data_IF_331264791329
#
_entry.id   IF_331264791329
#
_cell.length_a   1.000
_cell.length_b   1.000
_cell.length_c   1.000
_cell.angle_alpha   90.00
_cell.angle_beta   90.00
_cell.angle_gamma   90.00
#
_symmetry.space_group_name_H-M   'P 1'
#
loop_
_entity.id
_entity.type
_entity.pdbx_description
1 polymer ?
#
# COMPACT_ATOMS: atom_id res chain seq x y z
N UNK A 1 -7.80 -38.63 9.08
CA UNK A 1 -7.41 -38.05 7.40
C UNK A 1 -6.78 -36.51 7.72
N UNK A 2 -5.67 -36.57 7.28
CA UNK A 2 -4.91 -34.91 7.65
C UNK A 2 -5.93 -33.76 6.73
N UNK A 3 -6.65 -33.35 7.05
CA UNK A 3 -7.90 -31.99 6.48
C UNK A 3 -6.75 -31.18 6.08
N UNK A 4 -6.46 -31.35 4.96
CA UNK A 4 -5.55 -29.90 4.35
C UNK A 4 -6.45 -28.99 3.65
N UNK A 5 -6.43 -27.33 4.41
CA UNK A 5 -6.70 -26.59 4.18
C UNK A 5 -6.19 -25.33 3.37
N UNK A 6 -6.80 -24.47 2.74
CA UNK A 6 -5.65 -23.39 1.76
C UNK A 6 -6.30 -21.87 2.97
N UNK A 7 -5.13 -21.59 3.04
CA UNK A 7 -5.06 -20.06 3.66
C UNK A 7 -4.00 -19.25 3.31
N UNK A 8 -4.29 -17.79 4.01
CA UNK A 8 -3.28 -17.00 4.00
C UNK A 8 -2.33 -16.33 5.39
N UNK A 9 -1.26 -16.65 5.14
CA UNK A 9 -0.77 -16.30 6.43
C UNK A 9 -1.06 -14.66 6.76
N UNK A 10 -1.58 -14.69 7.73
CA UNK A 10 -1.90 -13.11 8.36
C UNK A 10 -1.51 -12.19 9.58
N UNK A 11 -0.17 -13.39 9.99
CA UNK A 11 0.96 -12.75 11.06
C UNK A 11 1.91 -13.55 11.36
N UNK A 12 2.62 -13.24 11.63
CA UNK A 12 4.03 -14.15 11.94
C UNK A 12 5.11 -13.56 13.27
N UNK A 13 4.87 -14.52 14.55
CA UNK A 13 5.38 -14.36 15.74
C UNK A 13 6.32 -15.34 15.90
N UNK A 14 7.71 -15.01 16.82
CA UNK A 14 8.58 -16.36 16.95
C UNK A 14 8.69 -16.91 16.52
N UNK A 15 8.51 -17.48 15.03
CA UNK A 15 8.24 -19.00 14.57
C UNK A 15 7.19 -19.30 14.40
N UNK A 16 6.06 -18.87 14.85
CA UNK A 16 4.54 -19.16 14.48
C UNK A 16 4.17 -17.92 13.93
N UNK A 17 2.98 -19.05 12.72
CA UNK A 17 2.38 -18.26 11.92
C UNK A 17 0.96 -18.40 12.19
N UNK A 18 -0.04 -17.24 12.21
CA UNK A 18 -1.74 -17.07 11.95
C UNK A 18 -1.96 -17.46 10.86
N UNK A 19 -2.64 -18.41 10.40
CA UNK A 19 -3.05 -18.12 9.15
C UNK A 19 -4.58 -18.34 9.19
N UNK A 20 -5.29 -17.52 8.16
CA UNK A 20 -6.25 -17.24 8.26
C UNK A 20 -6.56 -18.30 6.77
N UNK A 21 -8.06 -18.71 7.36
CA UNK A 21 -8.72 -20.05 6.53
C UNK A 21 -9.93 -19.49 6.45
N UNK A 22 -10.53 -19.14 4.62
CA UNK A 22 -11.77 -18.39 4.76
C UNK A 22 -13.18 -19.60 4.93
N UNK A 23 -13.97 -18.77 5.62
CA UNK A 23 -15.12 -19.54 5.86
C UNK A 23 -14.81 -20.30 7.39
N UNK A 24 -13.22 -20.36 7.96
CA UNK A 24 -12.96 -21.55 9.49
C UNK A 24 -12.66 -20.68 10.36
N UNK A 25 -11.65 -19.30 10.17
CA UNK A 25 -11.34 -18.80 10.70
C UNK A 25 -9.60 -18.80 10.92
N UNK A 26 -9.04 -18.65 12.10
CA UNK A 26 -7.26 -18.64 11.97
C UNK A 26 -6.52 -19.57 12.59
N UNK A 27 -6.13 -20.27 11.81
CA UNK A 27 -5.30 -21.24 13.00
C UNK A 27 -3.74 -20.89 12.95
N UNK A 28 -3.45 -21.22 14.47
CA UNK A 28 -1.57 -21.11 15.04
C UNK A 28 -1.20 -21.95 13.90
N UNK A 29 -0.07 -21.97 13.72
CA UNK A 29 1.03 -22.84 12.78
C UNK A 29 2.33 -22.52 12.68
N UNK A 30 2.66 -23.84 12.96
CA UNK A 30 4.11 -24.40 12.51
C UNK A 30 4.50 -24.37 11.20
N UNK A 31 5.86 -23.65 10.83
CA UNK A 31 6.35 -23.96 9.46
C UNK A 31 7.05 -25.06 9.72
N UNK A 32 6.90 -26.55 8.38
CA UNK A 32 8.15 -27.71 8.84
C UNK A 32 9.54 -26.98 8.51
N UNK A 33 10.35 -28.27 9.03
CA UNK A 33 11.47 -28.09 9.05
C UNK A 33 12.44 -27.82 7.70
N UNK A 34 11.57 -28.14 6.60
CA UNK A 34 12.20 -28.83 5.40
C UNK A 34 12.38 -27.14 4.56
N UNK A 35 11.55 -26.24 5.24
CA UNK A 35 11.43 -24.69 4.51
C UNK A 35 12.95 -24.29 5.03
N UNK A 36 13.77 -24.50 6.02
CA UNK A 36 14.89 -24.34 6.48
C UNK A 36 15.74 -24.30 5.46
N UNK A 37 15.56 -25.96 5.00
CA UNK A 37 16.34 -26.27 4.18
C UNK A 37 16.67 -25.97 3.06
N UNK A 38 15.40 -25.73 2.60
CA UNK A 38 15.21 -25.19 1.13
C UNK A 38 15.60 -23.14 0.86
N UNK A 39 15.78 -22.93 2.53
CA UNK A 39 15.78 -21.11 2.59
C UNK A 39 15.24 -20.57 2.16
N UNK A 40 13.70 -21.23 2.10
CA UNK A 40 12.12 -20.26 2.35
C UNK A 40 12.06 -20.10 3.30
N UNK A 41 11.71 -18.74 3.83
CA UNK A 41 11.14 -18.04 4.60
C UNK A 41 9.07 -17.78 4.56
N UNK A 42 8.58 -18.37 5.50
CA UNK A 42 7.34 -17.74 5.27
C UNK A 42 7.09 -16.46 5.44
N UNK A 43 6.34 -15.76 4.50
CA UNK A 43 6.00 -14.61 4.70
C UNK A 43 4.64 -13.88 5.23
N UNK A 44 4.59 -13.42 5.81
CA UNK A 44 2.72 -12.51 5.60
C UNK A 44 2.25 -11.94 4.61
N UNK A 45 1.09 -12.56 4.26
CA UNK A 45 0.08 -12.43 2.61
C UNK A 45 0.96 -13.81 1.89
N UNK A 46 1.49 -15.01 2.43
CA UNK A 46 1.98 -16.33 1.88
C UNK A 46 0.85 -16.59 1.74
N UNK A 47 0.11 -17.15 0.30
CA UNK A 47 -1.05 -18.28 0.73
C UNK A 47 -0.34 -19.61 0.94
N UNK A 48 -0.71 -20.21 1.53
CA UNK A 48 -0.51 -21.90 2.15
C UNK A 48 -1.23 -22.57 1.94
N UNK A 49 -1.15 -23.85 1.46
CA UNK A 49 -1.72 -25.09 2.37
C UNK A 49 -1.16 -25.60 3.95
N UNK A 50 -1.68 -25.59 4.90
CA UNK A 50 -1.81 -26.03 6.32
C UNK A 50 -2.71 -27.38 6.33
N UNK A 51 -1.95 -28.43 7.41
CA UNK A 51 -2.45 -29.74 7.43
C UNK A 51 -3.10 -29.08 9.24
N UNK A 52 -4.48 -29.26 9.39
CA UNK A 52 -4.72 -29.47 10.46
C UNK A 52 -4.75 -30.56 11.49
N UNK A 53 -4.32 -29.94 12.48
CA UNK A 53 -3.95 -31.14 13.96
C UNK A 53 -4.96 -30.98 14.36
N UNK A 54 -5.84 -29.55 14.67
CA UNK A 54 -6.66 -29.30 15.92
C UNK A 54 -7.89 -28.56 15.49
N UNK A 55 -8.60 -29.12 15.18
CA UNK A 55 -9.98 -28.29 14.37
C UNK A 55 -10.56 -27.21 15.76
N UNK A 56 -10.80 -27.42 17.09
CA UNK A 56 -11.92 -27.58 18.20
C UNK A 56 -10.44 -26.11 19.01
N UNK A 57 -9.17 -26.36 19.12
CA UNK A 57 -7.74 -25.28 19.27
C UNK A 57 -7.47 -24.42 18.06
N UNK A 58 -7.81 -24.77 16.78
CA UNK A 58 -7.19 -23.57 15.91
C UNK A 58 -5.69 -23.95 15.66
N UNK A 59 -5.40 -25.15 15.50
CA UNK A 59 -3.92 -25.44 15.27
C UNK A 59 -3.83 -26.50 14.16
N UNK A 60 -2.44 -26.13 13.63
CA UNK A 60 -1.92 -26.73 11.98
C UNK A 60 -0.30 -26.74 11.90
N UNK A 61 -0.46 -26.90 11.18
CA UNK A 61 1.09 -26.86 10.23
C UNK A 61 1.07 -26.77 8.74
N UNK A 62 2.07 -25.61 8.55
CA UNK A 62 1.95 -25.23 7.32
C UNK A 62 2.88 -26.21 6.03
N UNK A 63 2.23 -26.91 5.11
CA UNK A 63 2.59 -28.03 4.41
C UNK A 63 3.18 -27.19 3.57
N UNK A 64 2.89 -26.38 2.56
CA UNK A 64 3.26 -25.85 1.47
C UNK A 64 3.31 -23.94 1.64
N UNK A 65 3.50 -23.69 0.78
CA UNK A 65 3.70 -22.07 0.83
C UNK A 65 4.08 -22.22 -0.73
N UNK A 66 2.37 -21.67 -1.12
CA UNK A 66 2.11 -21.20 -2.37
C UNK A 66 3.18 -21.02 -3.52
N UNK A 67 3.48 -20.62 -4.41
CA UNK A 67 3.99 -19.56 -5.64
C UNK A 67 3.46 -18.37 -5.12
N UNK A 68 4.67 -17.21 -4.93
CA UNK A 68 4.32 -15.85 -4.91
C UNK A 68 4.09 -14.68 -6.29
N UNK A 69 3.00 -14.16 -6.09
CA UNK A 69 2.92 -13.19 -7.20
C UNK A 69 3.91 -11.81 -7.36
N UNK A 70 4.14 -11.47 -5.65
CA UNK A 70 5.00 -11.02 -5.68
C UNK A 70 5.38 -10.88 -3.99
N UNK A 71 6.96 -10.22 -4.21
CA UNK A 71 7.55 -9.90 -2.65
C UNK A 71 7.95 -8.81 -2.34
N UNK A 72 7.33 -8.25 -1.70
CA UNK A 72 8.00 -6.65 -1.21
C UNK A 72 9.49 -7.08 -0.19
N UNK A 73 10.09 -5.81 -0.32
CA UNK A 73 10.88 -6.14 0.76
C UNK A 73 11.43 -5.14 1.52
N UNK A 74 10.75 -4.55 1.93
CA UNK A 74 10.10 -3.46 2.78
C UNK A 74 8.84 -3.16 2.95
N UNK A 75 7.79 -3.64 3.28
CA UNK A 75 7.68 -4.29 4.46
C UNK A 75 8.21 -5.82 3.79
N UNK A 76 8.75 -6.59 4.63
CA UNK A 76 8.85 -7.85 4.04
C UNK A 76 7.54 -8.66 4.09
N UNK A 77 6.79 -8.88 2.81
CA UNK A 77 5.66 -9.19 2.75
C UNK A 77 5.46 -9.87 1.11
N UNK A 78 4.04 -10.66 0.88
CA UNK A 78 3.83 -11.18 -0.11
C UNK A 78 2.62 -11.21 -0.56
N UNK A 79 2.76 -11.32 -1.90
CA UNK A 79 1.19 -11.30 -2.71
C UNK A 79 0.15 -9.67 -2.18
N UNK A 80 1.09 -8.62 -2.24
CA UNK A 80 -0.03 -7.83 -2.06
C UNK A 80 -0.75 -7.45 -3.62
N UNK A 81 -1.93 -6.63 -4.09
CA UNK A 81 -2.30 -6.45 -5.18
C UNK A 81 -2.66 -4.89 -5.00
N UNK A 82 -2.48 -4.54 -4.50
CA UNK A 82 -2.50 -2.84 -4.56
C UNK A 82 -1.89 -1.86 -3.16
N UNK A 83 -2.11 -1.01 -3.22
CA UNK A 83 -1.49 0.03 -2.21
C UNK A 83 -2.57 1.17 -2.13
N UNK A 84 -2.95 1.52 -0.91
CA UNK A 84 -4.21 2.41 -0.63
C UNK A 84 -3.56 3.47 -0.13
N UNK A 85 -3.05 4.83 -0.19
CA UNK A 85 -2.03 5.78 -0.10
C UNK A 85 -3.28 6.64 0.36
N UNK A 86 -3.28 6.99 1.94
CA UNK A 86 -4.26 7.92 2.61
C UNK A 86 -3.35 9.10 2.64
N UNK A 87 -4.07 10.07 2.57
CA UNK A 87 -3.57 11.55 2.81
C UNK A 87 -5.38 12.41 3.20
N UNK A 88 -4.75 13.10 3.68
CA UNK A 88 -6.14 14.18 4.72
C UNK A 88 -6.44 15.15 3.29
N UNK A 89 -7.66 15.51 3.14
CA UNK A 89 -7.62 16.71 2.31
C UNK A 89 -7.46 17.80 2.77
N UNK A 90 -7.45 18.05 4.29
CA UNK A 90 -7.29 19.32 4.62
C UNK A 90 -6.48 19.49 6.33
N UNK A 91 -6.83 18.45 6.57
CA UNK A 91 -6.46 18.47 8.06
C UNK A 91 -5.47 17.08 8.54
N UNK A 92 -4.38 17.05 8.59
CA UNK A 92 -2.91 17.91 8.10
C UNK A 92 -3.55 18.47 6.57
N UNK A 93 -2.56 19.47 6.17
CA UNK A 93 -2.77 19.82 4.93
C UNK A 93 -2.14 18.92 4.22
N UNK A 94 -2.10 18.24 2.75
CA UNK A 94 -1.57 17.57 1.81
C UNK A 94 0.01 17.66 1.85
N UNK A 95 0.90 17.20 1.75
CA UNK A 95 2.06 17.15 0.98
C UNK A 95 2.18 16.51 0.37
N UNK A 96 2.43 16.63 -1.22
CA UNK A 96 2.15 16.20 -2.71
C UNK A 96 3.09 15.92 -2.81
N UNK A 97 4.14 16.75 -2.50
CA UNK A 97 5.90 16.20 -2.58
C UNK A 97 6.17 14.65 -1.85
N UNK A 98 5.34 14.41 -1.05
CA UNK A 98 5.38 13.11 0.21
C UNK A 98 4.68 12.35 -0.64
N UNK A 99 3.29 12.60 -1.10
CA UNK A 99 2.38 11.95 -1.90
C UNK A 99 3.45 11.09 -3.13
N UNK A 100 3.61 11.85 -3.91
CA UNK A 100 4.52 11.57 -5.13
C UNK A 100 5.54 11.00 -4.74
N UNK A 101 6.49 10.55 -3.63
CA UNK A 101 7.16 10.01 -3.20
C UNK A 101 6.74 8.82 -2.55
N UNK A 102 5.39 8.10 -2.85
CA UNK A 102 5.14 7.13 -1.98
C UNK A 102 4.35 6.27 -3.37
N UNK A 103 3.70 7.64 -4.34
CA UNK A 103 3.63 6.71 -5.87
C UNK A 103 4.94 6.27 -6.20
N UNK A 104 5.86 6.97 -6.82
CA UNK A 104 7.34 6.33 -7.03
C UNK A 104 7.60 5.03 -6.48
N UNK A 105 7.86 5.55 -5.07
CA UNK A 105 7.76 3.67 -4.52
C UNK A 105 7.07 2.61 -5.12
N UNK A 106 5.85 2.95 -5.50
CA UNK A 106 4.98 1.79 -5.32
C UNK A 106 5.13 1.44 -7.02
N UNK A 107 5.65 2.26 -8.30
CA UNK A 107 5.48 2.30 -9.66
C UNK A 107 6.89 1.38 -9.50
N UNK A 108 7.94 1.85 -8.44
CA UNK A 108 9.16 0.92 -8.32
C UNK A 108 9.20 -0.70 -7.93
N UNK A 109 8.36 -0.63 -7.25
CA UNK A 109 7.50 -1.92 -6.84
C UNK A 109 6.63 -2.67 -7.88
N UNK A 110 6.17 -2.08 -8.73
CA UNK A 110 5.43 -2.60 -9.41
C UNK A 110 3.78 -2.67 -8.74
N UNK A 111 3.37 -1.97 -7.77
CA UNK A 111 2.41 -2.34 -6.69
C UNK A 111 1.17 -1.22 -7.79
N UNK A 112 0.05 -1.88 -8.28
CA UNK A 112 -1.18 -0.19 -8.54
C UNK A 112 -1.45 0.33 -7.06
N UNK A 113 -1.63 1.69 -7.49
CA UNK A 113 -2.15 2.59 -6.45
C UNK A 113 -3.61 3.15 -6.62
N UNK A 114 -3.83 3.09 -5.50
CA UNK A 114 -5.39 4.08 -5.34
C UNK A 114 -5.12 4.99 -4.47
N UNK A 115 -5.60 6.19 -4.95
CA UNK A 115 -5.58 7.57 -4.05
C UNK A 115 -6.46 7.77 -3.23
N UNK A 116 -6.47 7.90 -2.03
CA UNK A 116 -7.64 8.49 -0.88
C UNK A 116 -7.04 9.29 -0.06
N UNK A 117 -8.15 10.59 -0.10
CA UNK A 117 -8.52 11.76 0.52
C UNK A 117 -9.40 11.59 1.73
N UNK A 118 -9.02 11.45 2.72
CA UNK A 118 -9.64 11.31 4.23
C UNK A 118 -10.19 12.96 4.39
N UNK A 119 -11.25 13.10 5.16
CA UNK A 119 -11.54 13.89 5.55
C UNK A 119 -12.04 14.97 4.80
N UNK A 120 -12.76 14.21 3.21
CA UNK A 120 -13.33 15.46 2.59
C UNK A 120 -14.31 16.49 2.90
N UNK A 121 -14.89 16.06 4.35
CA UNK A 121 -16.80 16.69 4.76
C UNK A 121 -15.63 18.36 4.99
N UNK A 122 -14.45 18.67 5.23
CA UNK A 122 -13.59 19.85 5.96
C UNK A 122 -13.43 20.77 4.54
N UNK A 123 -14.07 20.38 2.96
CA UNK A 123 -13.80 21.07 2.14
C UNK A 123 -14.95 21.27 1.08
N UNK A 124 -15.32 22.09 0.23
CA UNK A 124 -16.08 22.03 -1.02
C UNK A 124 -15.77 21.07 -1.65
N UNK A 125 -16.82 20.97 -3.03
CA UNK A 125 -16.33 20.04 -3.93
C UNK A 125 -15.38 20.20 -4.62
N UNK A 126 -15.45 21.79 -5.24
CA UNK A 126 -14.49 22.49 -6.35
C UNK A 126 -12.99 22.35 -5.59
N UNK A 127 -12.81 22.69 -4.34
CA UNK A 127 -11.39 22.32 -3.49
C UNK A 127 -11.06 20.81 -3.86
N UNK A 128 -12.09 19.70 -3.56
CA UNK A 128 -11.67 18.56 -3.57
C UNK A 128 -11.50 17.88 -5.28
N UNK A 129 -11.88 18.28 -6.15
CA UNK A 129 -12.16 18.09 -7.84
C UNK A 129 -10.12 18.93 -8.14
N UNK A 130 -10.03 19.84 -7.62
CA UNK A 130 -8.29 20.27 -7.91
C UNK A 130 -7.19 19.27 -7.32
N UNK A 131 -7.74 18.62 -6.42
CA UNK A 131 -6.74 17.46 -6.43
C UNK A 131 -6.90 16.02 -7.39
N UNK A 132 -8.36 16.37 -7.71
CA UNK A 132 -8.24 15.13 -8.40
C UNK A 132 -7.72 14.47 -9.98
N UNK A 133 -7.84 16.12 -10.06
CA UNK A 133 -7.80 16.71 -11.64
C UNK A 133 -6.27 16.02 -11.87
N UNK A 134 -5.41 16.42 -10.37
CA UNK A 134 -3.85 16.02 -10.77
C UNK A 134 -3.66 14.94 -11.17
N UNK A 135 -4.33 13.88 -10.24
CA UNK A 135 -4.02 13.07 -10.09
C UNK A 135 -4.15 11.19 -11.01
N UNK A 136 -5.82 11.75 -11.08
CA UNK A 136 -6.35 11.13 -12.42
C UNK A 136 -5.91 11.34 -13.70
N UNK A 137 -5.49 12.73 -14.43
CA UNK A 137 -4.23 12.66 -15.50
C UNK A 137 -3.21 11.78 -15.61
N UNK A 138 -2.85 11.46 -14.27
CA UNK A 138 -1.71 10.74 -14.25
C UNK A 138 -1.89 9.29 -14.34
N UNK A 139 -3.23 9.08 -14.51
CA UNK A 139 -4.19 7.19 -14.19
C UNK A 139 -4.05 6.39 -13.11
N UNK A 140 -3.72 7.53 -11.66
CA UNK A 140 -3.73 7.32 -10.32
C UNK A 140 -5.35 7.44 -9.85
N UNK A 141 -5.94 5.97 -9.91
CA UNK A 141 -7.77 6.12 -9.24
C UNK A 141 -7.50 6.71 -7.94
N UNK A 142 -8.58 8.15 -8.00
CA UNK A 142 -8.77 8.61 -6.81
C UNK A 142 -10.05 8.46 -6.08
N UNK A 143 -10.20 8.68 -4.69
CA UNK A 143 -11.05 8.35 -3.70
C UNK A 143 -11.43 9.15 -2.53
N UNK A 144 -12.52 10.15 -2.47
CA UNK A 144 -12.71 10.70 -1.29
C UNK A 144 -13.40 10.15 -0.13
N UNK A 145 -12.93 10.32 1.05
CA UNK A 145 -13.64 9.59 1.92
C UNK A 145 -13.73 10.45 3.01
N UNK A 146 -15.22 10.66 3.83
CA UNK A 146 -14.96 10.97 5.27
C UNK A 146 -14.90 10.09 6.49
N UNK A 147 -14.13 9.23 6.60
CA UNK A 147 -14.30 8.06 7.99
C UNK A 147 -15.60 9.00 9.16
N UNK A 148 -14.92 10.09 9.68
CA UNK A 148 -16.23 10.84 10.85
C UNK A 148 -17.89 10.98 9.92
N UNK A 149 -17.78 11.02 8.55
CA UNK A 149 -19.44 11.19 8.04
C UNK A 149 -19.62 9.48 7.50
N UNK A 150 -18.74 8.57 7.35
CA UNK A 150 -19.32 7.26 6.88
C UNK A 150 -19.44 7.65 5.18
N UNK A 151 -19.24 8.82 4.76
CA UNK A 151 -19.40 9.00 3.37
C UNK A 151 -17.61 8.62 2.29
N UNK A 152 -18.13 8.07 1.43
CA UNK A 152 -17.20 7.29 0.52
C UNK A 152 -16.37 5.63 0.82
N UNK A 153 -17.05 5.44 1.64
CA UNK A 153 -16.39 4.26 2.53
C UNK A 153 -17.13 2.38 1.92
N UNK A 154 -18.27 2.96 1.06
CA UNK A 154 -18.47 1.95 0.49
C UNK A 154 -18.20 1.51 -0.69
N UNK A 155 -17.86 3.18 -1.90
CA UNK A 155 -16.95 2.94 -2.68
C UNK A 155 -14.96 2.35 -2.72
N UNK A 156 -14.89 2.81 -1.53
CA UNK A 156 -13.82 2.49 -1.08
C UNK A 156 -13.74 0.72 -0.57
N UNK A 157 -14.83 -0.12 -0.34
CA UNK A 157 -14.83 -1.01 0.09
C UNK A 157 -14.78 -2.13 -1.13
N UNK A 158 -15.28 -1.43 -2.14
CA UNK A 158 -15.79 -2.12 -3.40
C UNK A 158 -14.25 -2.23 -4.30
N UNK A 159 -13.39 -1.03 -4.20
CA UNK A 159 -12.29 -1.32 -4.84
C UNK A 159 -11.20 -2.14 -4.15
N UNK A 160 -11.30 -2.53 -2.74
CA UNK A 160 -10.61 -3.13 -2.06
C UNK A 160 -10.92 -4.75 -1.42
N UNK A 161 -12.40 -5.08 -2.87
CA UNK A 161 -13.07 -6.45 -2.41
C UNK A 161 -12.02 -7.11 -3.34
N UNK A 162 -12.23 -8.52 -2.53
CA UNK A 162 -11.15 -9.37 -2.79
C UNK A 162 -9.27 -9.37 -3.37
N UNK A 163 -9.29 -8.59 -2.60
CA UNK A 163 -7.76 -7.83 -2.61
C UNK A 163 -6.64 -7.68 -1.12
N UNK A 164 -5.50 -7.99 -1.39
CA UNK A 164 -4.40 -7.54 -0.56
C UNK A 164 -4.16 -6.24 -0.86
N UNK A 165 -4.34 -5.00 0.08
CA UNK A 165 -4.22 -3.96 -0.06
C UNK A 165 -3.17 -3.51 1.23
N UNK A 166 -1.67 -3.14 0.85
CA UNK A 166 -1.14 -1.84 1.70
C UNK A 166 -1.76 -1.03 2.13
N UNK A 167 -1.91 -0.21 3.48
CA UNK A 167 -2.18 1.02 3.59
C UNK A 167 -0.82 1.91 4.01
N UNK A 168 -0.98 2.78 3.23
CA UNK A 168 0.19 3.85 3.50
C UNK A 168 -0.46 4.97 3.41
N UNK A 169 0.47 6.23 4.10
CA UNK A 169 0.15 7.88 3.97
C UNK A 169 0.49 8.40 5.81
N UNK A 170 0.78 9.34 6.05
CA UNK A 170 1.37 10.09 6.96
C UNK A 170 0.68 9.83 8.21
N UNK A 171 1.28 10.23 9.17
CA UNK A 171 0.22 10.11 10.58
C UNK A 171 -0.60 11.36 10.52
N UNK A 172 -1.67 11.18 11.12
CA UNK A 172 -3.10 11.78 11.87
C UNK A 172 -3.98 12.45 9.77
N UNK A 173 -3.74 11.65 9.01
CA UNK A 173 -4.73 11.25 8.10
C UNK A 173 -5.87 10.75 8.19
N UNK A 174 -6.27 9.84 9.30
CA UNK A 174 -7.36 8.89 9.82
C UNK A 174 -7.34 8.04 9.11
N UNK A 175 -5.76 6.98 8.86
CA UNK A 175 -5.68 5.76 8.48
C UNK A 175 -6.73 4.35 9.29
N UNK A 176 -6.21 4.59 10.26
CA UNK A 176 -6.71 3.53 11.54
C UNK A 176 -8.50 4.09 11.59
N UNK A 177 -8.80 5.06 11.72
CA UNK A 177 -10.01 5.88 11.18
C UNK A 177 -11.12 4.94 10.15
N UNK A 178 -10.49 4.93 8.99
CA UNK A 178 -11.17 4.27 7.70
C UNK A 178 -10.58 2.92 7.88
N UNK A 179 -10.16 2.41 8.24
CA UNK A 179 -9.37 0.80 8.73
C UNK A 179 -10.96 0.39 9.64
N UNK A 180 -11.33 1.20 10.36
CA UNK A 180 -12.29 0.82 11.70
C UNK A 180 -13.86 1.37 10.80
N UNK A 181 -13.79 1.86 9.87
CA UNK A 181 -14.84 1.61 9.08
C UNK A 181 -15.03 0.69 7.86
N UNK A 182 -13.92 0.58 8.16
CA UNK A 182 -14.02 -1.23 7.04
C UNK A 182 -14.22 -2.15 7.69
N UNK A 183 -14.02 -2.33 9.07
CA UNK A 183 -14.33 -3.59 9.98
C UNK A 183 -15.41 -3.17 10.91
N UNK A 184 -17.17 -3.00 10.46
CA UNK A 184 -17.98 -2.72 11.23
C UNK A 184 -18.25 -3.27 12.73
N UNK A 185 -17.74 -4.47 12.50
CA UNK A 185 -18.05 -6.10 13.43
C UNK A 185 -16.59 -6.11 14.58
N UNK A 186 -15.54 -5.46 13.89
CA UNK A 186 -14.23 -5.35 15.21
C UNK A 186 -13.76 -3.90 15.60
N UNK A 187 -14.50 -3.19 16.36
CA UNK A 187 -14.38 -1.52 17.00
C UNK A 187 -13.12 -1.82 17.81
N UNK A 188 -12.03 -1.86 17.26
CA UNK A 188 -10.43 -1.23 17.35
C UNK A 188 -10.72 0.38 17.91
N UNK A 189 -10.14 0.47 19.60
CA UNK A 189 -10.68 1.31 20.15
C UNK A 189 -9.91 2.48 19.16
N UNK A 190 -10.27 3.61 19.20
CA UNK A 190 -9.47 4.59 18.20
C UNK A 190 -8.57 5.31 18.37
N UNK A 191 -7.97 4.57 19.58
CA UNK A 191 -6.13 4.72 20.25
C UNK A 191 -5.31 4.27 20.63
N UNK A 192 -5.67 2.88 20.30
CA UNK A 192 -5.02 1.40 20.60
C UNK A 192 -3.85 1.59 19.84
N UNK A 193 -4.18 1.54 18.66
CA UNK A 193 -3.43 1.48 17.51
C UNK A 193 -1.97 2.53 17.81
N UNK A 194 -2.34 3.32 17.85
CA UNK A 194 -1.42 4.37 18.32
C UNK A 194 -0.32 4.72 19.54
N UNK A 195 -1.67 3.97 20.30
CA UNK A 195 -0.65 3.40 21.71
C UNK A 195 0.45 2.32 21.59
N UNK A 196 -0.59 1.50 20.67
CA UNK A 196 0.30 0.22 20.97
C UNK A 196 1.97 0.33 20.17
N UNK A 197 1.81 1.47 19.40
CA UNK A 197 2.90 1.92 18.51
C UNK A 197 3.91 2.22 19.73
N UNK A 198 3.33 3.33 20.16
CA UNK A 198 3.94 4.13 21.04
C UNK A 198 4.97 3.77 22.59
N UNK A 199 3.85 2.45 22.62
CA UNK A 199 4.43 2.03 24.04
C UNK A 199 5.60 0.21 23.27
N UNK A 200 5.62 0.36 22.71
CA UNK A 200 6.79 -0.50 21.93
C UNK A 200 7.98 0.02 21.54
N UNK A 201 8.52 0.83 22.11
CA UNK A 201 10.21 1.73 21.99
C UNK A 201 10.89 0.29 21.65
N UNK A 202 10.53 -1.00 21.96
CA UNK A 202 11.99 -1.53 21.42
C UNK A 202 11.43 -3.12 21.32
N UNK A 203 10.35 -3.44 20.40
CA UNK A 203 9.66 -4.63 19.50
C UNK A 203 9.56 -4.31 18.12
N UNK A 204 10.54 -5.89 17.51
CA UNK A 204 10.51 -5.68 16.05
C UNK A 204 9.21 -5.62 15.11
N UNK A 205 9.19 -4.95 14.27
CA UNK A 205 8.11 -4.18 13.71
C UNK A 205 7.54 -5.09 12.87
N UNK A 206 6.76 -6.29 13.12
CA UNK A 206 5.79 -7.39 12.76
C UNK A 206 4.56 -6.88 12.02
N UNK A 207 4.99 -6.89 10.30
CA UNK A 207 3.76 -6.85 9.90
C UNK A 207 2.58 -7.98 10.00
N UNK A 208 1.35 -7.19 10.18
CA UNK A 208 0.28 -7.98 10.01
C UNK A 208 -0.95 -7.53 9.34
N UNK A 209 -1.75 -8.64 8.95
CA UNK A 209 -2.92 -8.80 7.95
C UNK A 209 -4.12 -8.47 8.48
N UNK A 210 -4.78 -7.85 8.22
CA UNK A 210 -6.26 -7.76 9.30
C UNK A 210 -7.27 -8.54 7.49
N UNK A 211 -7.99 -9.16 8.40
CA UNK A 211 -9.20 -9.37 7.22
C UNK A 211 -10.01 -8.83 7.48
N UNK A 212 -10.92 -8.41 6.63
CA UNK A 212 -12.08 -7.04 6.43
C UNK A 212 -13.36 -7.99 5.26
N UNK A 213 -13.14 -8.86 4.53
CA UNK A 213 -13.72 -10.31 4.28
C UNK A 213 -13.62 -11.20 4.11
N UNK A 214 -13.96 -12.31 3.71
CA UNK A 214 -13.41 -13.49 3.09
C UNK A 214 -12.33 -13.39 2.37
N UNK A 215 -11.89 -12.82 1.29
CA UNK A 215 -11.06 -12.54 0.84
C UNK A 215 -10.21 -11.47 0.27
N UNK A 216 -10.58 -10.39 1.35
CA UNK A 216 -10.30 -8.73 1.03
C UNK A 216 -10.00 -8.56 2.36
N UNK A 217 -8.38 -8.05 2.08
CA UNK A 217 -7.40 -7.94 3.33
C UNK A 217 -7.32 -6.57 3.53
N UNK A 218 -6.24 -5.87 4.84
CA UNK A 218 -5.60 -4.52 4.36
C UNK A 218 -4.61 -5.16 5.45
N UNK A 219 -3.48 -4.63 4.72
CA UNK A 219 -1.70 -4.65 5.32
C UNK A 219 -1.83 -2.86 6.25
N UNK A 220 -1.78 -2.88 7.09
CA UNK A 220 -1.25 -1.68 8.27
C UNK A 220 0.31 -1.93 7.97
N UNK A 221 0.43 -0.89 7.75
CA UNK A 221 2.23 -1.31 7.23
C UNK A 221 3.01 0.23 8.54
N UNK A 222 3.49 -0.01 9.47
CA UNK A 222 4.59 0.98 9.96
C UNK A 222 5.91 0.40 9.58
N UNK A 223 5.84 1.34 8.57
CA UNK A 223 7.28 1.72 8.04
C UNK A 223 7.89 2.11 6.82
N UNK A 224 6.77 2.61 6.08
CA UNK A 224 6.65 3.48 4.98
C UNK A 224 7.06 5.25 5.41
N UNK A 225 7.97 5.13 6.46
CA UNK A 225 7.92 6.56 6.77
C UNK A 225 9.39 7.18 6.62
N UNK A 226 10.48 6.30 5.67
CA UNK A 226 11.43 6.42 5.08
C UNK A 226 11.36 5.75 3.40
N UNK A 227 11.22 6.97 2.62
CA UNK A 227 11.04 7.07 1.28
C UNK A 227 12.59 6.87 0.40
N UNK A 228 13.13 6.18 1.41
CA UNK A 228 14.66 6.02 0.12
C UNK A 228 14.50 4.82 -0.31
N UNK A 229 14.44 5.30 -1.55
CA UNK A 229 14.24 3.63 -2.62
C UNK A 229 15.77 3.60 -3.21
N UNK A 230 16.48 1.76 -2.34
CA UNK A 230 17.33 1.11 -2.23
C UNK A 230 17.84 1.40 -3.74
N UNK A 231 18.32 1.94 -4.30
CA UNK A 231 19.22 1.43 -6.15
C UNK A 231 17.98 2.71 -7.02
N UNK A 232 17.35 3.36 -6.60
CA UNK A 232 16.90 4.29 -7.71
C UNK A 232 18.00 5.31 -7.66
N UNK A 233 18.39 5.65 -9.30
CA UNK A 233 19.26 6.08 -9.60
C UNK A 233 18.45 7.69 -9.90
N UNK A 234 18.49 9.17 -9.60
CA UNK A 234 18.07 10.07 -10.13
C UNK A 234 17.55 10.31 -11.91
N UNK A 235 18.82 9.89 -12.39
CA UNK A 235 18.76 9.21 -13.89
C UNK A 235 17.48 8.71 -14.96
N UNK A 236 17.29 7.86 -13.59
CA UNK A 236 16.06 7.00 -13.86
C UNK A 236 14.45 7.35 -13.25
N UNK A 237 14.60 8.48 -12.46
CA UNK A 237 13.39 9.11 -11.48
C UNK A 237 12.25 9.46 -12.15
N UNK A 238 12.48 9.48 -13.86
CA UNK A 238 11.15 10.26 -14.59
C UNK A 238 10.58 8.63 -15.31
N UNK A 239 11.30 8.06 -14.96
CA UNK A 239 10.44 6.26 -15.59
C UNK A 239 9.08 6.00 -14.45
N UNK A 240 9.59 6.67 -13.22
CA UNK A 240 8.21 6.44 -11.72
C UNK A 240 7.14 7.79 -12.48
N UNK A 241 7.38 8.25 -13.23
CA UNK A 241 6.08 8.81 -13.47
C UNK A 241 5.77 8.72 -14.54
N UNK A 242 4.18 8.15 -14.54
CA UNK A 242 3.63 7.61 -16.27
C UNK A 242 3.28 8.54 -16.71
N UNK A 243 2.64 9.65 -16.26
CA UNK A 243 2.41 11.02 -17.77
C UNK A 243 3.44 11.05 -18.42
N UNK A 244 5.14 11.10 -18.12
CA UNK A 244 5.84 11.71 -19.33
C UNK A 244 6.08 10.64 -20.35
N UNK A 245 5.36 9.43 -20.49
CA UNK A 245 5.73 8.19 -21.17
C UNK A 245 5.56 8.77 -22.66
N UNK A 246 4.28 9.44 -22.77
CA UNK A 246 3.56 9.85 -23.49
C UNK A 246 4.64 10.76 -24.42
N UNK A 247 5.23 11.65 -23.28
CA UNK A 247 5.80 13.11 -24.28
C UNK A 247 7.29 12.95 -24.04
N UNK A 248 7.83 11.81 -23.50
CA UNK A 248 9.36 11.15 -23.63
C UNK A 248 9.94 11.25 -25.40
N UNK A 249 9.26 10.26 -26.01
CA UNK A 249 9.81 10.35 -27.25
C UNK A 249 9.79 11.75 -28.07
N UNK A 250 8.95 12.65 -27.78
CA UNK A 250 9.38 14.18 -28.28
C UNK A 250 10.23 14.60 -27.88
N UNK A 251 11.56 14.41 -27.19
CA UNK A 251 12.32 15.19 -26.16
C UNK A 251 13.51 14.93 -27.62
N UNK A 252 14.32 16.22 -27.67
CA UNK A 252 15.57 16.40 -29.08
C UNK A 252 16.37 14.87 -28.35
N UNK A 253 16.93 15.12 -27.27
CA UNK A 253 17.60 13.99 -26.90
C UNK A 253 17.54 12.83 -26.01
N UNK A 254 18.47 11.79 -26.37
CA UNK A 254 18.19 10.31 -25.71
C UNK A 254 18.38 10.57 -24.36
N UNK A 255 17.63 10.23 -23.27
CA UNK A 255 18.18 9.95 -22.00
C UNK A 255 18.35 11.66 -21.40
N UNK A 256 16.98 12.25 -21.79
CA UNK A 256 16.92 13.58 -21.50
C UNK A 256 16.39 13.55 -20.02
N UNK A 257 17.16 14.32 -19.20
CA UNK A 257 16.10 14.71 -17.34
C UNK A 257 14.95 15.54 -17.71
N UNK A 258 14.79 15.73 -18.47
CA UNK A 258 13.53 16.95 -18.57
C UNK A 258 13.74 17.69 -17.47
N UNK A 259 14.91 18.57 -17.00
CA UNK A 259 15.04 19.47 -16.46
C UNK A 259 15.51 21.01 -17.11
N UNK A 260 16.82 20.79 -17.41
CA UNK A 260 17.84 21.40 -18.19
C UNK A 260 17.79 22.01 -19.85
N UNK A 261 17.60 20.45 -20.56
CA UNK A 261 17.55 20.42 -21.48
C UNK A 261 16.71 21.18 -22.81
N UNK A 262 17.45 21.59 -23.71
CA UNK A 262 16.13 22.20 -25.00
C UNK A 262 15.27 21.48 -25.37
N UNK A 263 14.03 21.96 -26.11
CA UNK A 263 13.46 20.96 -27.13
C UNK A 263 12.81 19.63 -26.21
N UNK A 264 12.70 19.66 -25.37
CA UNK A 264 11.97 18.88 -24.28
C UNK A 264 10.71 18.81 -24.53
N UNK A 265 10.02 17.19 -24.69
CA UNK A 265 8.40 17.05 -25.05
C UNK A 265 7.84 17.04 -23.81
N UNK A 266 8.44 16.96 -22.79
CA UNK A 266 7.79 16.50 -20.82
C UNK A 266 7.65 17.97 -20.64
N UNK A 267 8.55 19.34 -21.04
CA UNK A 267 8.67 20.67 -20.73
C UNK A 267 7.46 21.30 -21.59
N UNK A 268 7.23 20.80 -22.50
CA UNK A 268 6.31 21.14 -23.82
C UNK A 268 4.98 20.89 -23.12
N UNK A 269 4.76 19.81 -22.86
CA UNK A 269 3.16 19.30 -22.42
C UNK A 269 3.19 19.65 -20.86
N UNK A 270 4.20 20.28 -20.36
CA UNK A 270 3.64 20.68 -19.10
C UNK A 270 2.94 22.30 -19.37
N UNK A 271 4.27 22.97 -20.06
CA UNK A 271 3.67 24.45 -20.34
C UNK A 271 2.00 24.45 -21.78
N UNK A 272 1.83 23.27 -22.37
CA UNK A 272 0.78 22.77 -22.70
C UNK A 272 -0.42 22.33 -21.52
N UNK A 273 -0.34 22.52 -20.24
CA UNK A 273 -1.28 22.06 -19.38
C UNK A 273 -1.67 20.17 -19.08
N UNK A 274 -0.70 19.69 -20.24
CA UNK A 274 -0.87 18.52 -19.96
C UNK A 274 -0.31 17.50 -19.58
N UNK A 275 0.79 17.71 -18.87
CA UNK A 275 0.98 17.34 -17.24
C UNK A 275 0.77 18.37 -16.20
N UNK A 276 0.49 17.75 -15.14
CA UNK A 276 0.38 18.94 -14.61
C UNK A 276 1.75 19.87 -13.66
N UNK A 277 1.37 21.09 -13.70
CA UNK A 277 2.95 21.55 -12.99
C UNK A 277 3.05 21.19 -11.44
N UNK A 278 2.29 20.83 -10.65
CA UNK A 278 2.93 20.76 -9.49
C UNK A 278 3.48 19.56 -9.34
N UNK A 279 3.07 18.26 -10.40
CA UNK A 279 3.80 17.24 -10.33
C UNK A 279 5.19 17.49 -11.38
N UNK A 280 5.44 18.11 -11.95
CA UNK A 280 6.56 18.66 -12.63
C UNK A 280 7.69 19.15 -11.81
N UNK A 281 7.12 20.23 -11.05
CA UNK A 281 7.87 20.86 -9.57
C UNK A 281 8.31 19.62 -8.62
N UNK A 282 7.51 19.11 -8.18
CA UNK A 282 7.84 17.93 -7.23
C UNK A 282 9.00 16.85 -7.99
N UNK A 283 8.95 16.39 -9.05
CA UNK A 283 9.88 15.82 -10.19
C UNK A 283 11.47 16.50 -9.98
N UNK A 284 11.16 18.06 -10.30
CA UNK A 284 12.80 18.73 -10.60
C UNK A 284 13.22 18.78 -8.80
N UNK A 285 12.13 19.17 -7.70
CA UNK A 285 12.67 18.70 -6.41
C UNK A 285 13.54 17.13 -6.15
N UNK A 286 12.74 16.28 -6.26
CA UNK A 286 12.95 15.31 -5.89
C UNK A 286 14.36 14.27 -6.44
N UNK A 287 14.68 14.85 -8.10
CA UNK A 287 16.25 15.07 -8.63
C UNK A 287 16.81 15.59 -8.29
N UNK A 288 16.82 16.91 -7.61
CA UNK A 288 17.80 17.69 -6.72
C UNK A 288 18.08 17.40 -5.63
N UNK A 289 17.68 15.73 -4.77
CA UNK A 289 18.04 15.71 -3.89
C UNK A 289 18.82 14.55 -4.14
#
# INVERSE_FOLDING_TARGET
MDKNMQGKIVKGISGFYYVHVAGSGIYECKAKGIFRNQKIKPLVGDNVTIAVLDEEQMLGNIEEILPRENALIRPAVANIDQALVIFAAAKPKPNFNLLDRFLIMMEYQKVPVTICFNKCDLLTGEELHAFSDVYEQCGYPVVYTSAREQRGIDALLERLDGKVTSVAGPSGVGKSSIINCLQPERQMETGAISRKIERGRHTTRHSEIIPIKEQTYIMDTPGFSTLDIPGLEKEDLWWYYPEFEEYEPNCRFKGCSHIGEPDCGVKEAVEAGKISRLRYENYMQLYQE
#
